data_IF_437555097604
#
_entry.id   IF_437555097604
#
_cell.length_a   1.000
_cell.length_b   1.000
_cell.length_c   1.000
_cell.angle_alpha   90.00
_cell.angle_beta   90.00
_cell.angle_gamma   90.00
#
_symmetry.space_group_name_H-M   'P 1'
#
loop_
_entity.id
_entity.type
_entity.pdbx_description
1 polymer ?
#
# COMPACT_ATOMS: atom_id res chain seq x y z
N UNK A 1 -20.95 7.04 22.82
CA UNK A 1 -21.06 6.85 21.74
C UNK A 1 -20.09 5.59 21.47
N UNK A 2 -20.81 4.12 21.55
CA UNK A 2 -20.16 3.18 21.32
C UNK A 2 -19.54 2.76 19.42
N UNK A 3 -18.83 3.02 19.53
CA UNK A 3 -17.75 3.49 18.24
C UNK A 3 -17.73 1.81 18.08
N UNK A 4 -17.93 1.16 16.79
CA UNK A 4 -18.18 -0.31 16.48
C UNK A 4 -16.40 -0.37 16.12
N UNK A 5 -15.63 -1.65 16.89
CA UNK A 5 -14.64 -2.12 17.26
C UNK A 5 -14.11 -1.64 15.53
N UNK A 6 -12.67 -1.46 14.88
CA UNK A 6 -12.63 -0.67 13.75
C UNK A 6 -12.61 -2.46 13.02
N UNK A 7 -12.81 -2.79 11.71
CA UNK A 7 -12.91 -4.01 11.06
C UNK A 7 -11.14 -4.39 11.54
N UNK A 8 -11.29 -5.87 10.84
CA UNK A 8 -10.04 -6.59 11.20
C UNK A 8 -9.74 -7.26 10.27
N UNK A 9 -8.96 -6.96 8.89
CA UNK A 9 -8.66 -7.91 7.61
C UNK A 9 -7.62 -9.17 7.67
N UNK A 10 -7.13 -9.19 7.94
CA UNK A 10 -5.66 -9.72 8.46
C UNK A 10 -4.74 -10.15 9.68
N UNK A 11 -3.99 -10.98 9.64
CA UNK A 11 -3.09 -10.65 11.30
C UNK A 11 -1.93 -11.51 10.54
N UNK A 12 -0.88 -11.21 11.90
CA UNK A 12 0.63 -12.01 10.66
C UNK A 12 1.35 -11.37 12.29
N UNK A 13 2.31 -12.79 12.84
CA UNK A 13 2.78 -12.96 13.77
C UNK A 13 2.12 -12.37 15.21
N UNK A 14 2.56 -11.03 15.69
CA UNK A 14 1.70 -11.08 16.78
C UNK A 14 0.62 -9.40 16.16
N UNK A 15 0.64 -9.30 14.87
CA UNK A 15 0.43 -7.71 14.30
C UNK A 15 -1.17 -8.14 13.65
N UNK A 16 -2.22 -6.91 13.97
CA UNK A 16 -3.41 -7.07 13.43
C UNK A 16 -3.15 -5.98 12.21
N UNK A 17 -3.59 -5.96 11.03
CA UNK A 17 -4.13 -5.26 10.11
C UNK A 17 -5.90 -4.86 9.92
N UNK A 18 -5.91 -3.75 10.68
CA UNK A 18 -7.19 -3.24 10.54
C UNK A 18 -7.37 -1.93 10.20
N UNK A 19 -8.45 -1.57 9.51
CA UNK A 19 -9.15 -0.09 8.80
C UNK A 19 -8.88 0.39 9.89
N UNK A 20 -8.25 1.61 8.73
CA UNK A 20 -8.17 3.01 9.89
C UNK A 20 -9.84 4.02 10.83
N UNK A 21 -9.91 4.46 11.71
CA UNK A 21 -11.15 5.29 11.68
C UNK A 21 -10.79 6.46 12.01
N UNK A 22 -11.71 8.09 12.25
CA UNK A 22 -10.86 9.31 12.30
C UNK A 22 -10.30 9.42 13.77
N UNK A 23 -10.48 8.19 15.04
CA UNK A 23 -10.08 8.33 15.77
C UNK A 23 -8.54 8.24 16.07
N UNK A 24 -8.02 7.81 15.06
CA UNK A 24 -6.40 7.51 14.48
C UNK A 24 -5.50 8.41 14.00
N UNK A 25 -6.68 9.13 13.70
CA UNK A 25 -5.61 10.29 13.05
C UNK A 25 -4.20 11.39 13.79
N UNK A 26 -4.53 10.93 15.43
CA UNK A 26 -3.61 11.86 15.85
C UNK A 26 -2.16 10.31 16.11
N UNK A 27 -2.44 9.26 16.12
CA UNK A 27 -1.55 8.46 15.88
C UNK A 27 -0.98 7.86 14.72
N UNK A 28 -1.56 8.46 13.12
CA UNK A 28 -1.46 8.42 12.19
C UNK A 28 -0.13 9.33 12.08
N UNK A 29 -0.78 10.58 12.52
CA UNK A 29 0.10 11.61 12.27
C UNK A 29 1.84 11.41 12.80
N UNK A 30 1.14 11.19 14.14
CA UNK A 30 3.20 10.76 14.89
C UNK A 30 3.58 9.64 14.00
N UNK A 31 3.07 8.52 13.51
CA UNK A 31 3.65 7.62 12.80
C UNK A 31 4.54 8.44 11.77
N UNK A 32 4.00 8.92 10.69
CA UNK A 32 4.45 9.72 9.72
C UNK A 32 5.74 10.69 10.14
N UNK A 33 5.42 11.77 11.36
CA UNK A 33 6.77 12.20 11.98
C UNK A 33 7.95 11.80 12.42
N UNK A 34 7.50 10.17 13.31
CA UNK A 34 8.45 9.39 13.50
C UNK A 34 9.02 8.41 12.01
N UNK A 35 8.64 8.81 10.98
CA UNK A 35 8.90 8.11 9.85
C UNK A 35 9.29 8.72 8.81
N UNK A 36 9.68 9.85 8.55
CA UNK A 36 10.00 10.88 7.54
C UNK A 36 10.50 10.03 6.10
N UNK A 37 11.27 8.96 5.92
CA UNK A 37 11.94 9.13 4.96
C UNK A 37 11.19 8.90 3.36
N UNK A 38 9.67 7.99 3.91
CA UNK A 38 8.97 7.44 2.53
C UNK A 38 8.49 9.25 1.87
N UNK A 39 8.12 10.28 2.30
CA UNK A 39 7.91 12.00 2.06
C UNK A 39 8.70 12.23 1.38
N UNK A 40 9.71 12.33 1.83
CA UNK A 40 11.51 12.82 1.85
C UNK A 40 11.79 12.20 0.28
N UNK A 41 11.45 10.71 0.42
CA UNK A 41 12.17 10.27 -0.91
C UNK A 41 11.02 10.39 -1.89
N UNK A 42 9.97 10.16 -1.97
CA UNK A 42 8.89 9.81 -2.92
C UNK A 42 7.99 11.12 -2.74
N UNK A 43 8.09 11.99 -2.34
CA UNK A 43 7.20 13.43 -2.49
C UNK A 43 8.20 14.72 -2.01
N UNK A 44 9.69 14.52 -1.94
CA UNK A 44 10.42 15.96 -1.83
C UNK A 44 10.07 16.67 -0.60
N UNK A 45 9.10 16.24 0.63
CA UNK A 45 9.03 17.46 1.36
C UNK A 45 8.96 16.47 2.62
N UNK A 46 8.84 16.90 3.72
CA UNK A 46 8.67 16.72 4.99
C UNK A 46 7.10 16.49 5.66
N UNK A 47 6.68 15.18 6.43
CA UNK A 47 5.46 14.91 7.25
C UNK A 47 4.79 16.53 7.61
N UNK A 48 3.58 16.48 7.31
CA UNK A 48 2.98 17.58 7.81
C UNK A 48 1.61 16.90 8.45
N UNK A 49 0.71 17.43 9.63
CA UNK A 49 -0.26 17.27 9.90
C UNK A 49 -1.20 16.41 8.90
N UNK A 50 -1.65 16.95 7.73
CA UNK A 50 -2.87 16.70 7.25
C UNK A 50 -2.17 15.47 6.10
N UNK A 51 -1.20 15.02 6.39
CA UNK A 51 -0.88 13.67 5.70
C UNK A 51 -1.82 11.85 6.27
N UNK A 52 -1.73 12.33 7.51
CA UNK A 52 -2.84 11.63 8.37
C UNK A 52 -4.60 11.62 7.91
N UNK A 53 -4.66 13.27 7.53
CA UNK A 53 -6.22 13.03 6.58
C UNK A 53 -6.11 12.76 5.77
N UNK A 54 -5.28 12.85 5.05
CA UNK A 54 -5.01 12.31 2.95
C UNK A 54 -5.34 10.86 3.46
N UNK A 55 -4.04 10.27 4.41
CA UNK A 55 -3.99 8.84 4.20
C UNK A 55 -5.76 8.27 4.54
N UNK A 56 -6.19 8.60 5.41
CA UNK A 56 -7.73 8.25 5.78
C UNK A 56 -8.21 8.58 4.91
N UNK A 57 -8.17 9.79 4.21
CA UNK A 57 -9.50 9.94 3.57
C UNK A 57 -9.25 10.01 1.79
N UNK A 58 -7.85 9.37 1.36
CA UNK A 58 -7.45 9.07 -0.37
C UNK A 58 -8.07 8.20 -0.39
N UNK A 59 -8.54 8.15 -1.82
CA UNK A 59 -9.81 7.23 -2.60
C UNK A 59 -9.14 7.10 -4.27
N UNK A 60 -9.10 6.36 -4.84
CA UNK A 60 -8.67 5.86 -6.16
C UNK A 60 -9.27 7.39 -7.25
N UNK A 61 -8.56 7.71 -7.89
CA UNK A 61 -8.87 8.67 -9.00
C UNK A 61 -10.11 8.32 -9.87
N UNK A 62 -11.30 9.50 -9.29
CA UNK A 62 -12.93 9.17 -10.22
C UNK A 62 -12.72 9.04 -11.42
N UNK A 63 -11.88 8.82 -12.23
CA UNK A 63 -11.96 8.30 -14.07
C UNK A 63 -11.67 6.52 -13.31
N UNK A 64 -11.21 5.91 -12.23
CA UNK A 64 -11.08 4.79 -12.33
C UNK A 64 -11.68 4.06 -11.48
N UNK A 65 -12.73 2.32 -12.51
CA UNK A 65 -13.55 1.95 -11.43
C UNK A 65 -12.51 1.28 -10.39
N UNK A 66 -13.15 0.54 -8.90
CA UNK A 66 -12.59 -0.10 -8.34
C UNK A 66 -13.95 -0.54 -7.16
N UNK A 67 -13.77 -1.86 -7.21
CA UNK A 67 -14.83 -1.94 -5.37
C UNK A 67 -14.86 -1.54 -4.48
N UNK A 68 -13.74 -2.07 -3.56
CA UNK A 68 -13.10 -1.59 -2.44
C UNK A 68 -12.09 -1.00 -2.24
N UNK A 69 -12.04 0.26 -1.33
CA UNK A 69 -10.69 1.14 -1.10
C UNK A 69 -10.52 0.93 0.32
N UNK A 70 -9.21 0.13 0.83
CA UNK A 70 -9.10 0.15 2.72
C UNK A 70 -7.28 0.88 2.74
N UNK A 71 -7.56 1.72 3.95
CA UNK A 71 -6.94 2.66 4.83
C UNK A 71 -6.86 1.46 6.12
N UNK A 72 -5.61 0.63 6.34
CA UNK A 72 -5.33 -0.20 6.59
C UNK A 72 -4.19 0.37 7.55
N UNK A 73 -3.92 -0.10 8.87
CA UNK A 73 -3.06 0.22 10.07
C UNK A 73 -2.37 -1.43 10.70
N UNK A 74 -1.42 -1.27 10.41
CA UNK A 74 -0.39 -2.33 11.04
C UNK A 74 -0.14 -1.94 12.54
N UNK A 75 -0.96 -2.68 13.68
CA UNK A 75 -0.54 -2.30 14.64
C UNK A 75 -0.21 -3.54 15.51
N UNK A 76 0.67 -3.12 16.41
CA UNK A 76 1.29 -4.25 17.61
C UNK A 76 0.43 -4.59 18.55
N UNK A 77 1.02 -6.13 19.23
CA UNK A 77 -0.13 -6.33 20.39
C UNK A 77 -0.51 -5.43 21.50
N UNK A 78 0.28 -3.91 21.69
CA UNK A 78 0.18 -3.11 22.13
C UNK A 78 -0.28 -1.37 21.57
N UNK A 79 -1.20 -2.00 20.56
CA UNK A 79 -1.95 -1.08 19.62
C UNK A 79 -1.32 0.16 19.10
N UNK A 80 0.05 0.21 19.01
CA UNK A 80 0.96 0.61 18.23
C UNK A 80 1.06 0.59 16.56
N UNK A 81 0.71 1.79 15.28
CA UNK A 81 1.17 2.04 14.23
C UNK A 81 2.31 1.63 14.26
N UNK A 82 2.78 0.43 13.62
CA UNK A 82 4.17 0.17 12.94
C UNK A 82 4.16 -0.04 12.02
N UNK A 83 2.95 0.28 10.85
CA UNK A 83 2.99 0.35 9.46
C UNK A 83 1.47 0.86 8.37
N UNK A 84 1.53 1.05 7.68
CA UNK A 84 0.49 1.92 7.07
C UNK A 84 0.25 1.09 5.61
N UNK A 85 -1.01 0.33 5.02
CA UNK A 85 -1.26 0.22 3.87
C UNK A 85 -2.34 0.95 3.48
N UNK A 86 -2.53 0.71 1.43
CA UNK A 86 -3.53 1.40 1.14
C UNK A 86 -3.89 0.08 0.13
N UNK A 87 -5.04 0.18 0.34
CA UNK A 87 -5.05 -1.36 -0.96
C UNK A 87 -6.62 -1.09 -1.97
N UNK A 88 -6.80 -0.87 -2.96
CA UNK A 88 -7.43 -0.90 -3.89
C UNK A 88 -7.91 -2.51 -4.80
N UNK A 89 -9.31 -2.61 -4.44
CA UNK A 89 -9.82 -3.97 -5.19
C UNK A 89 -10.28 -3.60 -6.29
N UNK A 90 -10.02 -4.47 -7.17
CA UNK A 90 -11.02 -4.35 -9.14
C UNK A 90 -9.92 -3.40 -9.84
N UNK A 91 -9.19 -2.94 -9.34
CA UNK A 91 -8.65 -1.20 -9.77
C UNK A 91 -7.19 -1.85 -10.57
N UNK A 92 -6.86 -1.48 -11.85
CA UNK A 92 -8.20 -1.09 -13.02
C UNK A 92 -9.21 -1.82 -13.65
N UNK A 93 -8.77 -2.91 -12.93
CA UNK A 93 -9.90 -3.96 -13.56
C UNK A 93 -10.35 -5.25 -12.56
N UNK A 94 -11.63 -5.93 -13.05
CA UNK A 94 -11.52 -7.04 -11.78
C UNK A 94 -10.51 -7.69 -11.27
N UNK A 95 -10.51 -8.05 -10.51
CA UNK A 95 -9.49 -9.01 -10.25
C UNK A 95 -8.01 -8.87 -9.90
N UNK A 96 -8.20 -7.30 -9.85
CA UNK A 96 -6.72 -6.31 -9.77
C UNK A 96 -6.85 -5.75 -8.54
N UNK A 97 -5.87 -6.40 -7.56
CA UNK A 97 -5.60 -5.77 -6.34
C UNK A 97 -4.45 -5.00 -6.41
N UNK A 98 -4.81 -3.39 -6.03
CA UNK A 98 -3.97 -2.53 -6.31
C UNK A 98 -3.24 -2.17 -4.83
N UNK A 99 -2.11 -2.55 -4.70
CA UNK A 99 -1.54 -2.12 -3.23
C UNK A 99 -1.06 -0.55 -3.57
N UNK A 100 -1.51 0.62 -3.18
CA UNK A 100 -1.09 2.17 -3.47
C UNK A 100 -0.39 2.55 -2.18
N UNK A 101 -0.54 2.00 -1.25
CA UNK A 101 0.95 2.35 0.03
C UNK A 101 1.51 1.29 0.64
N UNK A 102 2.43 1.17 1.05
CA UNK A 102 3.05 0.09 2.13
C UNK A 102 4.33 1.00 2.45
N UNK A 103 3.94 1.44 4.18
CA UNK A 103 4.81 1.88 4.77
C UNK A 103 4.82 1.16 6.65
N UNK A 104 6.48 0.85 6.72
CA UNK A 104 6.55 0.34 7.76
C UNK A 104 7.81 0.88 8.74
N UNK A 105 7.21 1.68 9.49
CA UNK A 105 8.19 2.57 10.61
C UNK A 105 9.73 2.10 10.49
N UNK A 106 10.27 3.60 10.51
CA UNK A 106 11.95 3.45 10.32
C UNK A 106 12.43 2.01 11.33
N UNK A 107 12.06 2.70 12.59
CA UNK A 107 12.52 2.35 13.63
C UNK A 107 12.87 0.55 13.45
N UNK A 108 11.89 -0.01 12.18
CA UNK A 108 11.77 -1.37 12.08
C UNK A 108 12.21 -2.21 10.78
N UNK A 109 12.40 -1.46 10.30
CA UNK A 109 13.50 -1.17 8.95
C UNK A 109 14.72 -2.47 8.89
N UNK A 110 15.00 -3.52 7.82
CA UNK A 110 15.77 -4.72 8.36
C UNK A 110 15.47 -5.50 8.81
N UNK A 111 14.30 -5.76 9.91
CA UNK A 111 13.76 -6.78 11.16
C UNK A 111 12.70 -7.86 10.24
N UNK A 112 12.67 -7.63 8.86
CA UNK A 112 11.51 -8.91 8.57
C UNK A 112 9.97 -8.25 8.66
N UNK A 113 9.63 -6.76 9.44
CA UNK A 113 7.99 -6.74 9.21
C UNK A 113 7.58 -6.61 8.08
N UNK A 114 8.16 -5.92 6.98
CA UNK A 114 7.48 -5.44 5.92
C UNK A 114 7.63 -6.96 5.08
N UNK A 115 8.11 -7.85 5.04
CA UNK A 115 8.27 -9.09 4.23
C UNK A 115 6.81 -10.01 5.06
N UNK A 116 6.86 -10.13 6.37
CA UNK A 116 6.00 -10.73 6.88
C UNK A 116 4.22 -10.11 6.64
N UNK A 117 4.43 -8.66 6.76
CA UNK A 117 2.84 -7.87 6.44
C UNK A 117 2.73 -8.07 4.92
N UNK A 118 3.41 -7.97 3.86
CA UNK A 118 3.39 -8.28 3.12
C UNK A 118 2.85 -9.64 2.17
N UNK A 119 3.43 -10.78 2.97
CA UNK A 119 2.97 -12.11 3.02
C UNK A 119 1.82 -12.20 3.64
N UNK A 120 1.28 -12.07 4.49
CA UNK A 120 -0.16 -11.57 4.78
C UNK A 120 -1.38 -11.10 4.18
N UNK A 121 -0.77 -9.89 3.78
CA UNK A 121 -1.60 -8.78 2.52
C UNK A 121 -1.66 -9.99 1.62
N UNK A 122 -0.85 -10.90 0.51
CA UNK A 122 -1.07 -11.22 -0.12
C UNK A 122 -1.82 -12.47 -0.33
N UNK A 123 -1.78 -13.07 1.22
CA UNK A 123 -2.51 -13.98 1.55
C UNK A 123 -4.01 -14.04 1.26
N UNK A 124 -4.58 -13.00 2.06
CA UNK A 124 -5.87 -12.33 2.00
C UNK A 124 -6.43 -11.47 0.80
N UNK A 125 -5.22 -11.41 -0.25
CA UNK A 125 -6.24 -10.46 -1.49
C UNK A 125 -5.87 -12.36 -2.08
N UNK A 126 -5.41 -13.40 -2.43
CA UNK A 126 -5.51 -14.02 -2.90
C UNK A 126 -7.13 -15.28 -2.23
N UNK A 127 -6.93 -15.37 -1.04
CA UNK A 127 -8.07 -15.79 -0.38
C UNK A 127 -9.48 -15.17 -0.68
N UNK A 128 -9.47 -13.42 -0.96
CA UNK A 128 -10.39 -13.02 -1.64
C UNK A 128 -10.47 -12.43 -3.00
N UNK A 129 -10.04 -13.75 -3.55
CA UNK A 129 -10.78 -13.40 -5.24
C UNK A 129 -9.16 -12.91 -6.08
N UNK A 130 -7.86 -12.18 -5.44
CA UNK A 130 -7.65 -11.39 -6.67
C UNK A 130 -6.68 -12.71 -7.36
N UNK A 131 -6.55 -11.89 -8.59
CA UNK A 131 -6.50 -12.73 -10.15
C UNK A 131 -4.71 -12.47 -10.15
N UNK A 132 -4.28 -10.87 -9.88
CA UNK A 132 -3.44 -10.33 -9.83
C UNK A 132 -3.36 -8.88 -8.91
N UNK A 133 -1.57 -8.97 -8.91
CA UNK A 133 -1.41 -8.11 -7.51
C UNK A 133 -0.57 -6.62 -8.27
N UNK A 134 -1.00 -5.82 -8.10
CA UNK A 134 -0.16 -4.49 -9.03
C UNK A 134 -0.10 -3.27 -8.24
N UNK A 135 1.28 -2.94 -8.37
CA UNK A 135 2.12 -1.67 -7.41
C UNK A 135 2.67 -0.77 -8.31
N UNK A 136 2.58 0.78 -7.54
CA UNK A 136 3.68 1.49 -8.36
C UNK A 136 4.73 1.52 -7.61
N UNK A 137 6.24 2.09 -8.26
CA UNK A 137 7.20 2.31 -7.55
C UNK A 137 7.95 3.57 -7.78
N UNK A 138 8.55 4.15 -7.36
CA UNK A 138 9.08 5.60 -7.76
C UNK A 138 10.51 5.12 -8.05
N UNK A 139 11.11 5.58 -9.14
CA UNK A 139 12.07 4.54 -9.83
C UNK A 139 13.28 5.11 -8.97
N UNK A 140 13.45 6.15 -8.61
CA UNK A 140 14.32 6.48 -7.39
C UNK A 140 14.12 5.69 -5.98
N UNK A 141 13.46 5.47 -5.52
CA UNK A 141 13.37 4.21 -4.52
C UNK A 141 13.48 3.01 -4.65
N UNK A 142 15.19 2.42 -5.15
CA UNK A 142 15.96 1.26 -4.94
C UNK A 142 15.51 0.48 -3.90
N UNK A 143 15.34 0.33 -3.18
CA UNK A 143 15.36 -0.36 -1.84
C UNK A 143 14.17 -1.15 -1.84
N UNK A 144 13.38 0.19 -2.51
CA UNK A 144 11.35 -0.37 -2.33
C UNK A 144 11.22 -1.65 -3.75
N UNK A 145 11.63 -0.98 -4.77
CA UNK A 145 12.34 -2.08 -6.52
C UNK A 145 13.05 -2.99 -5.79
N UNK A 146 13.86 -3.36 -4.87
CA UNK A 146 14.32 -4.60 -5.10
C UNK A 146 14.07 -5.59 -3.95
N UNK A 147 12.95 -4.24 -3.36
CA UNK A 147 11.84 -5.43 -2.19
C UNK A 147 11.12 -6.15 -3.06
N UNK A 148 10.72 -5.73 -3.74
CA UNK A 148 9.05 -6.09 -4.99
C UNK A 148 9.60 -7.25 -5.92
N UNK A 149 10.92 -6.98 -5.83
CA UNK A 149 11.47 -7.79 -7.19
C UNK A 149 11.44 -9.26 -6.18
N UNK A 150 11.99 -8.89 -5.10
CA UNK A 150 11.89 -10.27 -3.94
C UNK A 150 10.85 -10.96 -3.79
N UNK A 151 9.85 -9.95 -3.59
CA UNK A 151 8.34 -10.24 -3.73
C UNK A 151 7.70 -11.60 -4.95
N UNK A 152 8.49 -11.08 -6.02
CA UNK A 152 7.93 -11.85 -7.20
C UNK A 152 7.71 -11.36 -8.21
N UNK A 153 7.79 -9.74 -8.22
CA UNK A 153 6.68 -8.87 -8.89
C UNK A 153 7.74 -8.39 -10.06
N UNK A 154 7.30 -7.87 -11.16
CA UNK A 154 7.92 -7.79 -12.50
C UNK A 154 7.67 -6.22 -13.20
N UNK A 155 8.49 -5.71 -13.56
CA UNK A 155 8.34 -4.01 -14.06
C UNK A 155 7.56 -4.51 -15.17
N UNK A 156 6.28 -3.92 -15.51
CA UNK A 156 5.60 -4.17 -17.03
C UNK A 156 5.21 -2.91 -17.57
N UNK A 157 5.37 -1.32 -17.13
CA UNK A 157 5.36 -0.08 -17.61
C UNK A 157 6.09 0.72 -16.62
N UNK A 158 6.38 1.63 -17.14
CA UNK A 158 7.15 2.72 -16.53
C UNK A 158 5.82 4.23 -16.90
N UNK A 159 5.90 5.17 -16.40
CA UNK A 159 4.91 6.28 -16.00
C UNK A 159 6.18 7.67 -15.91
N UNK A 160 6.40 8.34 -16.60
CA UNK A 160 7.24 9.69 -16.51
C UNK A 160 6.41 10.61 -16.20
N UNK A 161 6.89 11.72 -15.42
CA UNK A 161 6.35 13.21 -14.99
C UNK A 161 5.04 12.61 -14.67
N UNK A 162 5.33 11.76 -13.48
CA UNK A 162 4.15 11.73 -12.18
C UNK A 162 4.09 13.00 -10.93
N UNK A 163 2.91 13.30 -11.12
CA UNK A 163 2.83 14.46 -9.76
C UNK A 163 3.39 13.73 -8.61
N UNK A 164 4.01 13.98 -7.62
CA UNK A 164 4.56 13.34 -6.48
C UNK A 164 4.97 14.07 -5.48
N UNK A 165 3.54 14.88 -4.72
CA UNK A 165 3.95 15.87 -3.67
C UNK A 165 4.51 17.19 -4.81
N UNK A 166 5.74 17.59 -4.08
CA UNK A 166 6.60 18.69 -4.89
C UNK A 166 7.34 18.50 -5.88
N UNK A 167 7.42 17.11 -6.70
CA UNK A 167 8.58 16.36 -7.41
C UNK A 167 7.65 15.82 -8.10
N UNK A 168 8.16 15.85 -9.53
CA UNK A 168 7.74 14.97 -11.12
C UNK A 168 9.04 13.83 -10.53
N UNK A 169 8.35 12.32 -11.38
CA UNK A 169 9.06 11.24 -10.34
C UNK A 169 8.41 10.26 -11.87
N UNK A 170 9.60 8.97 -12.28
CA UNK A 170 9.38 8.19 -12.73
C UNK A 170 8.39 7.18 -12.19
N UNK A 171 7.52 6.28 -12.45
CA UNK A 171 7.03 5.22 -10.97
C UNK A 171 6.95 4.05 -12.53
N UNK A 172 7.56 3.22 -11.42
CA UNK A 172 7.32 1.86 -12.36
C UNK A 172 6.25 1.08 -12.27
N UNK A 173 5.31 0.46 -12.66
CA UNK A 173 4.30 0.02 -12.65
C UNK A 173 4.57 -1.48 -12.91
N UNK A 174 4.55 -2.12 -11.54
CA UNK A 174 5.04 -3.87 -11.48
C UNK A 174 3.42 -4.26 -10.87
N UNK A 175 3.88 -5.88 -11.59
CA UNK A 175 2.98 -7.00 -11.34
C UNK A 175 3.83 -7.94 -11.00
N UNK A 176 2.29 -9.21 -10.57
CA UNK A 176 2.73 -10.31 -9.77
C UNK A 176 0.84 -11.53 -10.43
N UNK A 177 1.41 -12.34 -10.62
CA UNK A 177 0.21 -13.30 -10.64
C UNK A 177 0.04 -13.09 -8.76
N UNK A 178 -1.56 -14.03 -8.58
CA UNK A 178 -1.71 -13.84 -7.47
C UNK A 178 -2.88 -15.70 -7.73
N UNK A 179 -3.28 -16.04 -8.64
CA UNK A 179 -3.69 -16.97 -8.93
C UNK A 179 -2.40 -17.62 -10.20
N UNK A 180 -3.53 -18.90 -11.29
CA UNK A 180 -2.73 -19.25 -11.94
C UNK A 180 -3.20 -18.42 -13.53
N UNK A 181 -2.70 -17.29 -13.25
CA UNK A 181 -3.57 -16.02 -14.07
C UNK A 181 -2.26 -15.34 -14.93
N UNK A 182 -2.27 -14.81 -16.35
CA UNK A 182 -1.22 -14.79 -17.22
C UNK A 182 -0.47 -13.40 -17.25
N UNK A 183 0.28 -12.82 -17.38
CA UNK A 183 -0.20 -11.17 -17.67
C UNK A 183 -0.25 -10.99 -19.13
N UNK A 184 -0.58 -12.38 -20.18
CA UNK A 184 -1.46 -11.62 -21.26
C UNK A 184 -2.41 -10.96 -20.84
N UNK A 185 -3.24 -12.08 -19.80
CA UNK A 185 -5.08 -11.74 -19.71
C UNK A 185 -4.67 -10.64 -18.40
N UNK A 186 -3.93 -10.48 -18.05
CA UNK A 186 -3.63 -8.98 -17.23
C UNK A 186 -3.63 -7.93 -18.17
N UNK A 187 -3.04 -8.04 -19.12
CA UNK A 187 -2.92 -6.87 -20.48
C UNK A 187 -3.92 -6.78 -20.74
N UNK A 188 -4.59 -7.49 -21.16
CA UNK A 188 -6.07 -7.72 -22.01
C UNK A 188 -7.33 -6.75 -20.45
N UNK A 189 -6.93 -7.02 -19.51
CA UNK A 189 -8.34 -7.17 -18.56
C UNK A 189 -7.76 -5.34 -18.57
N UNK A 190 -6.63 -5.08 -18.17
CA UNK A 190 -6.27 -4.02 -17.75
C UNK A 190 -5.51 -3.21 -18.45
N UNK A 191 -6.30 -2.60 -19.99
CA UNK A 191 -5.64 -1.66 -20.52
C UNK A 191 -5.39 -0.62 -20.14
N UNK A 192 -4.29 0.28 -21.18
CA UNK A 192 -3.20 1.56 -21.08
C UNK A 192 -4.08 2.52 -20.16
#
# INVERSE_FOLDING_TARGET
MNCAPPRQLFTFGTYVAVEAVEADLPAIAAFYAESPEYLRMVEAREPAPQDALEFLSAVPPPELSYRDHYALLLRDACSRIDGLMMVATDLPATGVWHLSLMMVATRLHGRGLAQAAYGAYEAWARASGACWLRLGVVEQNVRARRFWQRQGYVEIRRREGVAMGDCLSTVLVMWKPAANASLGEYLAAAPR
#
